data_IF_365466326904
#
_entry.id   IF_365466326904
#
_cell.length_a   1.000
_cell.length_b   1.000
_cell.length_c   1.000
_cell.angle_alpha   90.00
_cell.angle_beta   90.00
_cell.angle_gamma   90.00
#
_symmetry.space_group_name_H-M   'P 1'
#
loop_
_entity.id
_entity.type
_entity.pdbx_description
1 polymer ?
#
# COMPACT_ATOMS: atom_id res chain seq x y z
N UNK A 1 -25.23 8.64 -7.66
CA UNK A 1 -25.09 7.93 -6.91
C UNK A 1 -24.58 6.94 -6.52
N UNK A 2 -23.78 6.75 -7.82
CA UNK A 2 -22.45 5.82 -8.26
C UNK A 2 -21.28 6.26 -8.46
N UNK A 3 -21.21 7.61 -8.02
CA UNK A 3 -20.14 8.69 -7.75
C UNK A 3 -19.55 9.15 -6.71
N UNK A 4 -19.80 8.11 -5.81
CA UNK A 4 -19.56 8.76 -4.07
C UNK A 4 -18.73 7.52 -3.64
N UNK A 5 -18.50 6.36 -4.42
CA UNK A 5 -17.91 5.18 -3.79
C UNK A 5 -16.38 5.47 -4.41
N UNK A 6 -16.14 6.00 -5.77
CA UNK A 6 -14.66 6.01 -6.05
C UNK A 6 -13.77 6.77 -5.24
N UNK A 7 -14.37 7.64 -4.49
CA UNK A 7 -13.51 8.14 -3.37
C UNK A 7 -12.76 7.25 -2.15
N UNK A 8 -13.09 5.69 -2.06
CA UNK A 8 -12.85 5.04 -1.18
C UNK A 8 -11.71 4.64 -1.74
N UNK A 9 -10.98 5.06 -2.78
CA UNK A 9 -9.19 4.51 -2.98
C UNK A 9 -8.25 4.29 -1.82
N UNK A 10 -8.96 4.75 -0.35
CA UNK A 10 -7.94 5.24 0.60
C UNK A 10 -8.52 4.92 1.49
N UNK A 11 -7.95 4.33 2.13
CA UNK A 11 -8.28 3.54 3.67
C UNK A 11 -9.00 4.81 4.53
N UNK A 12 -10.70 4.63 4.62
CA UNK A 12 -11.63 5.31 5.85
C UNK A 12 -11.26 5.68 7.32
N UNK A 13 -9.79 4.69 7.36
CA UNK A 13 -9.02 4.66 8.78
C UNK A 13 -7.93 5.36 8.31
N UNK A 14 -6.97 5.83 7.57
CA UNK A 14 -6.19 6.55 7.92
C UNK A 14 -6.46 7.85 9.02
N UNK A 15 -5.49 8.02 9.50
CA UNK A 15 -3.62 7.65 9.92
C UNK A 15 -4.08 6.38 11.09
N UNK A 16 -5.16 5.79 11.01
CA UNK A 16 -4.82 4.24 11.83
C UNK A 16 -4.13 3.08 11.64
N UNK A 17 -4.83 2.94 9.83
CA UNK A 17 -4.86 2.27 8.72
C UNK A 17 -4.02 2.48 7.29
N UNK A 18 -3.08 1.96 7.24
CA UNK A 18 -2.89 1.96 5.66
C UNK A 18 -3.51 0.60 4.43
N UNK A 19 -3.77 0.86 3.56
CA UNK A 19 -3.84 0.23 2.73
C UNK A 19 -5.74 -1.01 3.39
N UNK A 20 -5.68 -1.76 2.79
CA UNK A 20 -5.11 -2.76 2.21
C UNK A 20 -4.69 -2.13 0.24
N UNK A 21 -3.67 -2.67 -0.58
CA UNK A 21 -3.95 -2.27 -1.57
C UNK A 21 -3.08 -3.35 -2.50
N UNK A 22 -3.64 -3.00 -4.00
CA UNK A 22 -3.61 -4.42 -5.15
C UNK A 22 -2.01 -3.67 -5.38
N UNK A 23 -1.32 -4.82 -6.22
CA UNK A 23 0.26 -4.79 -6.86
C UNK A 23 -0.42 -5.06 -8.15
N UNK A 24 -0.32 -3.72 -9.30
CA UNK A 24 -0.88 -3.88 -10.27
C UNK A 24 0.36 -3.62 -11.46
N UNK A 25 0.80 -4.67 -12.33
CA UNK A 25 1.88 -4.63 -13.62
C UNK A 25 1.47 -3.88 -14.43
N UNK A 26 2.14 -2.83 -14.54
CA UNK A 26 2.07 -1.91 -16.01
C UNK A 26 2.67 -2.02 -16.92
N UNK A 27 2.61 -1.78 -18.38
CA UNK A 27 3.76 -2.09 -19.80
C UNK A 27 4.28 -0.59 -19.66
N UNK A 28 4.64 0.25 -18.72
CA UNK A 28 5.46 1.30 -18.66
C UNK A 28 7.14 0.69 -18.50
N UNK A 29 7.90 1.06 -19.41
CA UNK A 29 9.43 1.00 -18.91
C UNK A 29 9.54 2.42 -18.96
N UNK A 30 9.64 2.63 -17.66
CA UNK A 30 10.29 4.49 -17.50
C UNK A 30 12.38 3.99 -17.56
N UNK A 31 12.76 4.87 -18.09
CA UNK A 31 13.77 5.53 -18.10
C UNK A 31 14.02 5.76 -17.05
N UNK A 32 15.55 5.03 -16.32
CA UNK A 32 15.71 5.38 -15.50
C UNK A 32 17.60 6.01 -15.18
N UNK A 33 17.41 7.08 -14.53
CA UNK A 33 18.58 7.79 -14.56
C UNK A 33 18.97 8.32 -13.01
N UNK A 34 20.09 7.52 -12.04
CA UNK A 34 20.27 7.71 -10.68
C UNK A 34 18.87 7.71 -10.04
N UNK A 35 18.55 8.92 -9.00
CA UNK A 35 17.40 8.60 -8.59
C UNK A 35 15.73 9.31 -9.18
N UNK A 36 16.05 9.61 -10.59
CA UNK A 36 15.17 10.27 -11.60
C UNK A 36 14.75 9.07 -12.37
N UNK A 37 13.40 8.92 -12.73
CA UNK A 37 12.42 8.06 -13.62
C UNK A 37 12.59 9.36 -14.90
N UNK A 38 11.86 8.82 -15.87
CA UNK A 38 11.27 9.24 -16.63
C UNK A 38 10.05 8.41 -17.71
N UNK A 39 9.17 8.82 -18.21
CA UNK A 39 8.04 7.88 -18.76
C UNK A 39 7.18 8.96 -19.95
N UNK A 40 7.39 8.66 -21.42
CA UNK A 40 6.62 9.17 -22.19
C UNK A 40 5.46 9.54 -21.75
N UNK A 41 4.51 10.30 -22.26
CA UNK A 41 3.36 11.05 -22.04
C UNK A 41 2.02 10.53 -23.40
N UNK A 42 2.65 9.19 -23.28
CA UNK A 42 1.78 8.71 -25.23
C UNK A 42 0.77 7.64 -24.46
N UNK A 43 -0.24 7.23 -25.55
CA UNK A 43 -1.05 6.05 -24.58
C UNK A 43 -2.29 6.80 -23.83
N UNK A 44 -2.79 6.16 -23.10
CA UNK A 44 -3.36 6.71 -21.78
C UNK A 44 -2.83 7.95 -20.96
N UNK A 45 -1.12 7.72 -21.21
CA UNK A 45 -1.03 9.10 -20.11
C UNK A 45 -0.74 10.24 -21.12
N UNK A 46 -1.22 10.15 -22.13
CA UNK A 46 -1.65 11.34 -23.42
C UNK A 46 -2.62 12.54 -22.17
N UNK A 47 -3.41 11.88 -21.38
CA UNK A 47 -4.75 13.01 -20.71
C UNK A 47 -3.78 13.77 -19.95
N UNK A 48 -2.52 13.64 -19.51
CA UNK A 48 -1.88 14.40 -18.48
C UNK A 48 -1.06 15.50 -19.33
N UNK A 49 -0.67 15.40 -20.78
CA UNK A 49 -0.23 16.61 -21.14
C UNK A 49 -1.28 17.57 -21.50
N UNK A 50 -1.77 17.83 -20.87
CA UNK A 50 -2.92 19.27 -20.70
C UNK A 50 -2.92 19.89 -19.21
N UNK A 51 -2.10 18.78 -18.78
CA UNK A 51 -1.62 18.95 -16.74
C UNK A 51 -0.98 19.39 -16.30
N UNK A 52 0.35 18.35 -16.82
CA UNK A 52 1.86 19.03 -16.61
C UNK A 52 2.13 20.10 -17.61
N UNK A 53 2.33 21.23 -17.00
CA UNK A 53 3.29 22.36 -17.27
C UNK A 53 4.53 21.82 -18.30
N UNK A 54 4.11 22.14 -19.26
CA UNK A 54 5.09 21.90 -20.30
C UNK A 54 6.80 22.34 -20.06
N UNK A 55 7.69 20.89 -20.27
CA UNK A 55 8.75 21.00 -20.20
C UNK A 55 9.55 21.20 -21.97
N UNK A 56 10.13 22.43 -22.11
CA UNK A 56 10.38 22.70 -23.34
C UNK A 56 10.43 21.47 -24.14
N UNK A 57 9.70 21.38 -25.78
CA UNK A 57 9.78 20.27 -26.99
C UNK A 57 11.27 19.24 -27.23
N UNK A 58 11.60 18.84 -26.76
CA UNK A 58 12.65 18.08 -27.50
C UNK A 58 12.63 17.79 -28.43
N UNK A 59 13.80 18.50 -29.59
CA UNK A 59 13.27 17.91 -31.05
C UNK A 59 13.53 16.56 -31.04
N UNK A 60 13.71 15.44 -30.80
CA UNK A 60 13.87 14.27 -30.96
C UNK A 60 12.96 13.64 -30.20
N UNK A 61 11.34 13.69 -29.63
CA UNK A 61 11.18 13.14 -28.99
C UNK A 61 9.13 12.89 -29.44
N UNK A 62 9.13 11.99 -30.06
CA UNK A 62 7.30 12.25 -30.25
C UNK A 62 6.58 12.65 -29.14
N UNK A 63 6.80 12.47 -28.05
CA UNK A 63 5.91 12.65 -27.46
C UNK A 63 6.54 13.13 -25.98
N UNK A 64 5.95 14.42 -24.97
CA UNK A 64 6.61 14.82 -23.88
C UNK A 64 6.86 14.07 -23.28
N UNK A 65 8.03 14.40 -22.17
CA UNK A 65 8.25 13.12 -21.34
C UNK A 65 8.14 14.17 -19.65
N UNK A 66 7.40 13.11 -18.79
CA UNK A 66 7.21 13.97 -17.67
C UNK A 66 8.31 12.77 -16.93
N UNK A 67 8.92 13.52 -15.60
CA UNK A 67 9.77 13.35 -14.89
C UNK A 67 8.89 12.91 -13.34
N UNK A 68 10.33 11.89 -12.35
CA UNK A 68 9.92 11.71 -11.02
C UNK A 68 11.01 11.21 -10.22
N UNK A 69 10.55 11.08 -9.28
CA UNK A 69 11.84 10.54 -8.36
C UNK A 69 11.83 9.28 -7.87
N UNK A 70 12.53 8.19 -7.46
CA UNK A 70 12.80 7.24 -6.88
C UNK A 70 13.70 7.37 -5.95
N UNK A 71 13.24 5.97 -4.73
CA UNK A 71 13.76 6.25 -3.64
C UNK A 71 15.17 5.73 -3.82
N UNK A 72 16.07 5.21 -3.12
CA UNK A 72 16.75 4.65 -3.15
C UNK A 72 16.82 3.14 -3.79
N UNK A 73 18.20 3.10 -5.07
CA UNK A 73 17.77 1.20 -5.39
C UNK A 73 18.21 0.59 -4.35
N UNK A 74 17.47 -0.88 -4.16
CA UNK A 74 17.30 -1.51 -2.80
C UNK A 74 17.47 -3.05 -3.65
N UNK A 75 18.29 -4.27 -3.11
CA UNK A 75 17.90 -5.16 -3.29
C UNK A 75 16.46 -6.31 -3.23
N UNK A 76 16.08 -6.83 -3.99
CA UNK A 76 15.46 -7.68 -3.73
C UNK A 76 15.49 -9.13 -2.63
N UNK A 77 15.19 -8.67 -1.44
CA UNK A 77 15.33 -8.94 -0.53
C UNK A 77 14.11 -10.71 -0.41
N UNK A 78 12.95 -10.60 -0.92
CA UNK A 78 12.10 -11.05 -0.64
C UNK A 78 12.31 -12.88 -1.88
N UNK A 79 11.39 -13.59 -0.54
CA UNK A 79 11.43 -14.91 -1.34
C UNK A 79 10.71 -15.26 -2.82
N UNK A 80 10.88 -16.04 -3.06
CA UNK A 80 9.99 -16.80 -4.45
C UNK A 80 8.72 -16.43 -4.35
N UNK A 81 8.13 -17.09 -3.40
CA UNK A 81 6.72 -17.26 -2.93
C UNK A 81 5.93 -15.89 -2.91
N UNK A 82 6.61 -15.13 -2.44
CA UNK A 82 6.89 -13.45 -1.73
C UNK A 82 6.78 -12.61 -2.96
N UNK A 83 7.63 -12.77 -4.01
CA UNK A 83 8.31 -12.03 -5.06
C UNK A 83 7.03 -12.68 -6.38
N UNK A 84 6.12 -14.06 -6.10
CA UNK A 84 5.60 -14.23 -6.66
C UNK A 84 3.67 -13.33 -6.67
N UNK A 85 3.70 -13.31 -5.22
CA UNK A 85 2.61 -12.63 -4.91
C UNK A 85 2.74 -11.08 -4.84
N UNK A 86 3.81 -10.54 -4.98
CA UNK A 86 4.04 -9.12 -5.26
C UNK A 86 4.34 -8.82 -6.38
N UNK A 87 4.39 -10.13 -7.65
CA UNK A 87 4.31 -9.68 -9.01
C UNK A 87 5.34 -9.33 -9.66
N UNK A 88 6.63 -9.67 -8.96
CA UNK A 88 7.96 -9.42 -9.04
C UNK A 88 8.57 -10.20 -9.66
N UNK A 89 9.19 -9.85 -10.96
CA UNK A 89 9.65 -10.49 -12.01
C UNK A 89 10.87 -11.35 -11.50
N UNK A 90 10.92 -12.78 -12.18
CA UNK A 90 11.69 -13.26 -11.60
C UNK A 90 13.38 -12.99 -11.82
N UNK A 91 13.32 -12.25 -12.84
CA UNK A 91 14.68 -11.89 -13.13
C UNK A 91 15.03 -9.91 -12.72
N UNK A 92 14.39 -9.88 -11.69
CA UNK A 92 14.52 -8.19 -11.14
C UNK A 92 15.47 -9.04 -10.03
N UNK A 93 16.24 -8.44 -9.66
CA UNK A 93 17.61 -7.80 -8.97
C UNK A 93 17.63 -7.00 -7.75
N UNK A 94 17.46 -5.72 -8.30
CA UNK A 94 16.42 -4.51 -7.51
C UNK A 94 15.51 -4.12 -8.18
N UNK A 95 15.35 -3.01 -7.03
CA UNK A 95 14.00 -2.25 -6.99
C UNK A 95 14.08 -1.26 -6.38
N UNK A 96 13.12 0.08 -7.14
CA UNK A 96 13.22 1.18 -6.34
C UNK A 96 11.71 1.76 -6.14
N UNK A 97 11.19 2.54 -4.93
CA UNK A 97 9.68 3.01 -4.97
C UNK A 97 9.79 4.20 -5.92
N UNK A 98 9.19 4.26 -7.06
CA UNK A 98 8.89 5.42 -7.78
C UNK A 98 7.93 6.33 -6.91
N UNK A 99 7.88 7.43 -6.58
CA UNK A 99 7.02 8.88 -6.57
C UNK A 99 6.08 9.16 -7.81
N UNK A 100 5.11 9.70 -7.59
CA UNK A 100 4.53 10.27 -8.47
C UNK A 100 4.77 11.20 -9.02
N UNK A 101 4.38 11.19 -10.59
CA UNK A 101 5.41 12.36 -11.61
C UNK A 101 5.24 13.75 -11.13
N UNK A 102 6.32 14.66 -10.86
CA UNK A 102 6.07 15.96 -10.79
C UNK A 102 5.35 16.79 -11.71
N UNK A 103 4.95 17.62 -11.11
CA UNK A 103 3.98 18.53 -11.63
C UNK A 103 2.38 18.16 -11.70
N UNK A 104 2.15 16.95 -11.68
CA UNK A 104 0.44 16.29 -11.76
C UNK A 104 -0.35 16.68 -10.81
N UNK A 105 -1.39 17.20 -11.48
CA UNK A 105 -2.29 17.93 -10.37
C UNK A 105 -3.04 16.98 -9.51
N UNK A 106 -3.96 17.66 -8.49
CA UNK A 106 -4.35 16.57 -7.40
C UNK A 106 -5.77 15.81 -8.36
N UNK A 107 -5.54 14.75 -7.53
CA UNK A 107 -6.23 13.45 -8.25
C UNK A 107 -7.89 13.86 -8.84
N UNK A 108 -9.02 14.50 -8.60
CA UNK A 108 -10.15 14.83 -8.79
C UNK A 108 -9.99 14.93 -9.69
N UNK A 109 -9.51 15.34 -10.90
CA UNK A 109 -9.49 15.37 -12.16
C UNK A 109 -9.55 14.29 -13.40
N UNK A 110 -9.61 12.82 -12.68
CA UNK A 110 -9.12 11.66 -12.79
C UNK A 110 -10.15 10.80 -12.36
N UNK A 111 -10.55 10.88 -11.46
CA UNK A 111 -11.70 9.82 -10.77
C UNK A 111 -12.19 8.95 -11.88
N UNK A 112 -12.83 9.09 -12.93
CA UNK A 112 -13.06 8.36 -13.70
C UNK A 112 -12.66 7.19 -14.36
N UNK A 113 -10.86 7.40 -14.35
CA UNK A 113 -10.07 6.85 -15.12
C UNK A 113 -8.72 5.72 -14.19
N UNK A 114 -9.38 5.39 -13.19
CA UNK A 114 -8.53 4.83 -12.10
C UNK A 114 -8.40 3.35 -12.22
N UNK A 115 -8.96 3.12 -13.45
CA UNK A 115 -8.24 1.56 -13.71
C UNK A 115 -7.39 1.78 -14.91
N UNK A 116 -6.52 2.15 -15.27
CA UNK A 116 -5.19 2.35 -16.44
C UNK A 116 -4.05 2.15 -14.94
N UNK A 117 -3.43 0.98 -15.00
CA UNK A 117 -2.51 0.86 -14.14
C UNK A 117 -1.36 1.64 -14.43
N UNK A 118 -0.90 2.61 -15.88
CA UNK A 118 -0.22 3.27 -15.99
C UNK A 118 -0.01 4.78 -15.43
N UNK A 119 -1.53 5.11 -15.68
CA UNK A 119 -2.33 6.10 -14.78
C UNK A 119 -2.32 6.45 -13.18
N UNK A 120 -2.28 5.19 -12.93
CA UNK A 120 -2.56 4.75 -11.58
C UNK A 120 -0.63 4.74 -10.71
N UNK A 121 0.35 4.28 -11.68
CA UNK A 121 1.80 4.57 -11.56
C UNK A 121 2.08 5.77 -11.22
N UNK A 122 1.61 6.60 -12.55
CA UNK A 122 2.09 8.23 -12.72
C UNK A 122 1.40 9.15 -11.60
N UNK A 123 0.26 8.91 -11.05
CA UNK A 123 -0.68 9.54 -10.02
C UNK A 123 0.04 9.33 -8.58
N UNK A 124 -0.12 7.90 -7.99
CA UNK A 124 -0.17 7.48 -6.69
C UNK A 124 1.59 6.65 -6.58
N UNK A 125 2.10 6.43 -7.82
CA UNK A 125 3.81 6.09 -7.75
C UNK A 125 3.61 4.05 -8.27
N UNK A 126 4.41 3.81 -7.76
CA UNK A 126 4.55 2.15 -8.00
C UNK A 126 6.14 1.55 -7.65
N UNK A 127 6.29 0.36 -7.90
CA UNK A 127 7.52 -0.27 -7.72
C UNK A 127 8.25 -0.17 -8.89
N UNK A 128 9.47 0.18 -9.12
CA UNK A 128 10.09 -0.22 -10.51
C UNK A 128 11.13 -1.35 -10.57
N UNK A 129 11.38 -2.20 -10.79
CA UNK A 129 12.32 -3.50 -10.74
C UNK A 129 13.59 -3.56 -11.82
N UNK A 130 14.31 -3.90 -11.59
CA UNK A 130 15.43 -3.84 -12.67
C UNK A 130 16.22 -4.92 -12.48
N UNK A 131 16.88 -5.56 -13.45
CA UNK A 131 17.40 -6.74 -13.77
C UNK A 131 18.99 -6.49 -13.46
N UNK A 132 20.22 -7.15 -13.07
CA UNK A 132 21.80 -7.16 -13.08
C UNK A 132 22.19 -6.36 -13.69
N UNK A 133 21.63 -5.46 -14.56
CA UNK A 133 22.68 -4.95 -15.77
C UNK A 133 21.88 -3.09 -15.42
N UNK A 134 20.84 -3.35 -14.33
CA UNK A 134 20.36 -1.96 -14.24
C UNK A 134 19.15 -1.41 -15.16
N UNK A 135 19.13 -2.28 -15.90
CA UNK A 135 17.86 -2.19 -16.74
C UNK A 135 16.65 -2.37 -15.99
N UNK A 136 15.70 -1.48 -16.49
CA UNK A 136 14.53 -1.80 -16.20
C UNK A 136 13.33 -3.05 -16.90
N UNK A 137 12.94 -3.65 -16.14
CA UNK A 137 12.43 -4.74 -16.68
C UNK A 137 10.43 -4.71 -16.19
N UNK A 138 10.30 -4.07 -15.21
CA UNK A 138 8.98 -3.68 -15.11
C UNK A 138 8.48 -2.73 -14.19
N UNK A 139 7.58 -2.17 -13.95
CA UNK A 139 6.95 -1.08 -12.86
C UNK A 139 5.91 -1.89 -12.96
N UNK A 140 5.55 -1.44 -11.46
CA UNK A 140 4.33 -2.06 -11.02
C UNK A 140 3.45 -0.95 -10.49
N UNK A 141 2.22 -0.50 -10.53
CA UNK A 141 1.48 0.36 -10.05
C UNK A 141 0.84 0.31 -8.68
N UNK A 142 0.64 0.48 -7.54
CA UNK A 142 -0.01 0.19 -6.47
C UNK A 142 -1.75 1.39 -6.57
N UNK A 143 -2.60 0.71 -6.45
CA UNK A 143 -4.16 1.09 -6.34
C UNK A 143 -4.23 0.11 -5.29
N UNK A 144 -5.77 0.04 -5.20
CA UNK A 144 -6.86 -0.54 -4.37
C UNK A 144 -7.25 -1.94 -4.49
N UNK A 145 -6.90 -2.44 -3.93
CA UNK A 145 -6.57 -4.34 -3.39
C UNK A 145 -6.42 -4.98 -2.10
N UNK A 146 -5.83 -6.19 -2.41
CA UNK A 146 -5.40 -7.10 -1.32
C UNK A 146 -4.31 -8.04 -1.46
N UNK A 147 -3.13 -7.26 -2.08
CA UNK A 147 -1.66 -7.65 -2.79
C UNK A 147 -0.81 -7.28 -2.00
N UNK A 148 -0.28 -6.09 -0.92
CA UNK A 148 0.13 -5.32 -0.32
C UNK A 148 -0.55 -5.10 0.93
N UNK A 149 -0.21 -5.58 2.29
CA UNK A 149 -0.72 -4.92 3.79
C UNK A 149 0.51 -4.28 4.38
N UNK A 150 0.28 -4.00 5.26
CA UNK A 150 0.76 -3.33 6.14
C UNK A 150 0.24 -3.24 7.68
N UNK A 151 1.47 -3.24 8.36
CA UNK A 151 1.11 -3.38 10.13
C UNK A 151 0.35 -2.32 10.57
N UNK A 152 0.28 -2.47 12.15
CA UNK A 152 -0.18 -1.46 12.75
C UNK A 152 0.80 -0.14 12.56
N UNK A 153 -0.18 1.06 12.41
CA UNK A 153 1.08 2.25 12.03
C UNK A 153 1.73 2.36 13.63
N UNK A 154 3.15 2.58 13.33
CA UNK A 154 3.98 2.88 14.43
C UNK A 154 4.39 4.62 14.51
N UNK A 155 4.69 4.97 15.79
CA UNK A 155 5.27 6.37 15.74
C UNK A 155 6.43 6.50 15.22
N UNK A 156 6.74 7.67 14.48
CA UNK A 156 7.93 8.12 13.56
C UNK A 156 8.76 8.61 14.90
N UNK A 157 9.99 8.68 14.69
CA UNK A 157 11.49 9.20 15.87
C UNK A 157 11.42 10.43 14.67
N UNK A 158 11.29 11.78 15.08
CA UNK A 158 11.53 12.66 14.42
C UNK A 158 12.64 13.34 14.28
N UNK A 159 13.75 12.77 14.66
CA UNK A 159 15.12 13.02 14.82
C UNK A 159 15.72 12.45 13.20
N UNK A 160 15.42 11.51 12.82
CA UNK A 160 15.85 11.13 11.67
C UNK A 160 15.31 11.63 10.76
N UNK A 161 14.37 12.34 10.86
CA UNK A 161 13.34 13.02 9.33
C UNK A 161 14.77 14.23 8.81
N UNK A 162 15.75 14.96 9.97
CA UNK A 162 16.09 15.87 9.15
C UNK A 162 17.14 15.27 7.64
N UNK A 163 17.97 14.11 8.15
CA UNK A 163 19.08 13.65 6.94
C UNK A 163 17.88 12.90 5.92
N UNK A 164 16.71 12.51 5.93
CA UNK A 164 16.10 12.22 5.27
C UNK A 164 15.19 13.49 4.35
N UNK A 165 15.02 14.24 4.86
CA UNK A 165 14.58 15.91 4.40
C UNK A 165 15.84 16.41 3.47
N UNK A 166 17.49 16.36 4.10
CA UNK A 166 18.25 17.06 3.64
C UNK A 166 18.90 16.13 2.15
N UNK A 167 18.52 14.61 2.23
CA UNK A 167 18.48 14.15 0.73
C UNK A 167 17.21 14.20 -0.03
N UNK A 168 16.57 15.36 0.49
CA UNK A 168 15.01 15.17 -0.47
C UNK A 168 14.49 14.04 -0.56
N UNK A 169 14.14 12.96 0.39
CA UNK A 169 13.30 11.84 -0.09
C UNK A 169 11.92 12.32 0.53
N UNK A 170 12.12 12.87 1.69
CA UNK A 170 10.81 13.25 1.50
C UNK A 170 9.76 13.85 0.58
N UNK A 171 9.00 13.27 -0.32
CA UNK A 171 7.95 13.76 -1.54
C UNK A 171 7.33 14.46 -0.59
N UNK A 172 6.22 15.68 -1.39
CA UNK A 172 4.93 16.31 -0.90
C UNK A 172 3.90 14.96 -1.50
N UNK A 173 2.74 14.83 -0.57
CA UNK A 173 1.63 13.83 -0.66
C UNK A 173 0.73 14.59 -1.68
N UNK A 174 0.21 13.97 -2.76
CA UNK A 174 -0.76 14.28 -3.99
C UNK A 174 -2.04 13.80 -3.87
N UNK A 175 -2.00 12.90 -2.81
CA UNK A 175 -2.99 12.09 -2.96
C UNK A 175 -4.40 13.00 -1.70
N UNK A 176 -5.01 13.38 -1.95
CA UNK A 176 -5.71 14.54 -1.49
C UNK A 176 -6.90 13.74 -0.30
N UNK A 177 -7.22 12.98 0.31
CA UNK A 177 -7.69 12.26 1.30
C UNK A 177 -6.45 12.40 2.42
N UNK A 178 -5.61 12.05 1.99
CA UNK A 178 -4.17 11.91 2.99
C UNK A 178 -3.80 13.49 3.75
N UNK A 179 -3.71 13.97 2.31
CA UNK A 179 -3.96 15.82 2.99
C UNK A 179 -4.83 16.39 3.60
N UNK A 180 -6.05 15.75 3.42
CA UNK A 180 -7.36 16.41 4.77
C UNK A 180 -7.02 15.82 6.00
N UNK A 181 -6.41 14.62 5.94
CA UNK A 181 -6.55 13.90 7.56
C UNK A 181 -5.25 14.95 8.07
N UNK A 182 -4.23 15.65 7.21
CA UNK A 182 -3.27 16.67 7.96
C UNK A 182 -1.49 16.01 7.23
N UNK A 183 -1.88 15.26 6.63
CA UNK A 183 -0.35 14.47 5.96
C UNK A 183 -0.01 15.31 5.10
N UNK A 184 1.39 15.63 5.02
CA UNK A 184 2.28 16.37 4.02
C UNK A 184 3.38 16.26 3.06
N UNK A 185 3.90 15.12 3.94
CA UNK A 185 4.96 14.26 3.09
C UNK A 185 5.03 12.88 2.99
N UNK A 186 5.65 12.26 2.44
CA UNK A 186 5.76 11.01 2.66
C UNK A 186 7.24 10.35 2.26
N UNK A 187 7.69 9.25 2.51
CA UNK A 187 8.71 8.77 2.35
C UNK A 187 8.48 7.25 2.11
N UNK A 188 9.17 6.52 1.48
CA UNK A 188 9.47 5.21 1.35
C UNK A 188 11.11 4.71 1.87
N UNK A 189 11.23 3.83 2.93
CA UNK A 189 12.15 3.53 3.68
C UNK A 189 12.47 2.01 2.94
N UNK A 190 13.73 1.56 2.58
CA UNK A 190 13.74 0.67 2.07
C UNK A 190 13.83 -0.73 3.24
N UNK A 191 13.49 -2.35 2.83
CA UNK A 191 13.84 -3.27 3.61
C UNK A 191 15.34 -2.73 4.14
N UNK A 192 15.15 -2.92 5.95
CA UNK A 192 16.42 -3.45 6.94
C UNK A 192 17.50 -2.40 6.30
N UNK A 193 16.76 -0.96 6.16
CA UNK A 193 17.25 0.24 6.51
C UNK A 193 17.72 1.25 7.70
N UNK A 194 19.07 1.09 8.25
CA UNK A 194 19.41 1.86 9.12
C UNK A 194 19.50 3.49 9.17
N UNK A 195 18.89 3.99 9.53
CA UNK A 195 18.51 5.48 10.12
C UNK A 195 20.02 6.06 11.03
N UNK A 196 20.81 7.00 10.55
CA UNK A 196 21.76 7.59 11.79
C UNK A 196 21.73 8.95 12.15
N UNK A 197 20.99 9.54 12.70
CA UNK A 197 20.77 10.91 13.57
C UNK A 197 21.96 11.53 13.57
N UNK A 198 22.22 12.97 13.93
CA UNK A 198 22.70 13.85 14.17
C UNK A 198 23.85 13.74 15.38
N UNK A 199 23.24 12.69 16.04
CA UNK A 199 23.65 12.60 17.73
C UNK A 199 23.76 10.66 17.07
N UNK A 200 24.38 10.41 16.53
CA UNK A 200 24.69 8.95 16.33
C UNK A 200 24.38 7.85 16.85
N UNK A 201 22.55 8.29 17.22
CA UNK A 201 21.63 6.86 17.31
C UNK A 201 21.40 6.44 15.97
N UNK A 202 21.12 4.95 15.65
CA UNK A 202 20.54 4.21 14.58
C UNK A 202 19.55 3.44 15.16
N UNK A 203 19.10 3.48 14.18
CA UNK A 203 17.46 2.56 14.02
C UNK A 203 17.23 1.52 12.84
N UNK A 204 16.83 0.79 12.81
CA UNK A 204 16.72 0.15 11.62
C UNK A 204 15.52 -0.17 11.71
N UNK A 205 14.43 0.64 10.61
CA UNK A 205 13.05 0.98 10.76
C UNK A 205 12.32 -0.29 10.29
N UNK A 206 12.57 -1.24 9.66
CA UNK A 206 11.71 -2.33 9.35
C UNK A 206 12.09 -3.42 8.65
N UNK A 207 11.75 -4.79 9.12
CA UNK A 207 12.32 -5.68 7.78
C UNK A 207 11.93 -5.70 6.26
N UNK A 208 10.48 -5.03 5.84
CA UNK A 208 10.24 -5.29 4.80
C UNK A 208 10.20 -4.61 3.69
N UNK A 209 10.59 -2.67 4.61
CA UNK A 209 10.10 -1.72 4.23
C UNK A 209 9.01 -0.94 4.96
N UNK A 210 8.70 0.23 4.35
CA UNK A 210 7.91 1.35 5.46
C UNK A 210 7.37 2.18 4.53
N UNK A 211 6.48 2.48 4.22
CA UNK A 211 5.83 4.40 4.06
C UNK A 211 5.09 4.92 5.26
N UNK A 212 6.59 6.04 5.80
CA UNK A 212 6.85 6.88 6.71
C UNK A 212 5.71 8.30 6.16
N UNK A 213 4.79 8.83 6.86
CA UNK A 213 4.42 10.02 6.58
C UNK A 213 4.76 11.31 7.77
N UNK A 214 4.59 12.74 7.33
CA UNK A 214 4.72 13.52 8.36
C UNK A 214 3.33 14.67 8.30
N UNK A 215 3.06 14.89 9.16
CA UNK A 215 1.63 15.49 9.51
C UNK A 215 2.22 16.86 9.81
N UNK A 216 3.77 17.29 9.11
CA UNK A 216 3.84 18.77 9.25
C UNK A 216 5.49 19.30 8.38
N UNK A 217 4.97 20.77 8.17
CA UNK A 217 6.09 21.42 7.40
C UNK A 217 7.40 21.56 8.28
N UNK A 218 7.79 21.82 9.32
CA UNK A 218 8.66 22.30 10.47
C UNK A 218 8.65 21.83 11.64
N UNK A 219 7.85 21.42 12.60
CA UNK A 219 7.85 21.18 13.93
C UNK A 219 7.25 19.60 13.70
N UNK A 220 8.21 18.23 14.22
CA UNK A 220 7.44 17.05 14.57
C UNK A 220 6.30 16.98 15.45
N UNK A 221 5.09 16.31 15.10
CA UNK A 221 3.95 16.09 15.41
C UNK A 221 3.83 14.26 16.23
N UNK A 222 2.93 14.50 16.97
CA UNK A 222 2.53 12.84 17.70
C UNK A 222 1.86 12.24 16.71
N UNK A 223 1.24 13.23 15.37
CA UNK A 223 0.74 12.20 14.43
C UNK A 223 1.66 11.40 13.77
N UNK A 224 2.97 11.86 13.63
CA UNK A 224 3.96 11.85 12.46
C UNK A 224 4.37 9.91 12.77
N UNK A 225 4.29 9.04 11.41
CA UNK A 225 3.77 7.52 11.95
C UNK A 225 4.70 6.98 10.65
N UNK A 226 4.51 5.61 10.45
CA UNK A 226 5.15 5.20 9.65
C UNK A 226 4.48 3.34 9.69
N UNK A 227 3.94 2.93 8.33
CA UNK A 227 3.31 1.68 8.10
C UNK A 227 4.22 0.62 7.37
N UNK A 228 4.77 -0.34 8.24
CA UNK A 228 5.85 -1.38 7.90
C UNK A 228 5.08 -2.10 7.00
N UNK A 229 5.54 -2.58 5.61
CA UNK A 229 4.89 -3.49 5.12
C UNK A 229 5.02 -4.84 6.35
N UNK A 230 3.64 -5.77 5.63
CA UNK A 230 3.87 -7.04 6.01
C UNK A 230 4.21 -8.02 5.51
N UNK A 231 4.83 -8.88 5.36
CA UNK A 231 5.77 -9.91 4.77
C UNK A 231 4.47 -11.36 4.61
N UNK A 232 4.49 -11.94 4.13
CA UNK A 232 3.79 -13.54 3.37
C UNK A 232 4.34 -14.50 5.01
N UNK A 233 5.33 -14.07 5.76
CA UNK A 233 5.30 -15.54 6.77
C UNK A 233 4.27 -15.03 7.77
N UNK A 234 4.21 -13.79 8.16
CA UNK A 234 3.43 -13.27 9.02
C UNK A 234 1.83 -13.14 8.88
N UNK A 235 1.47 -13.74 7.82
CA UNK A 235 0.02 -13.69 7.14
C UNK A 235 0.07 -14.98 7.00
N UNK A 236 0.60 -16.39 6.99
CA UNK A 236 0.51 -17.79 7.05
C UNK A 236 0.21 -17.92 8.71
N UNK A 237 1.47 -16.98 8.63
CA UNK A 237 1.29 -17.63 10.74
C UNK A 237 -0.12 -17.01 10.93
N UNK A 238 -0.98 -15.90 11.46
CA UNK A 238 -1.64 -15.25 11.50
C UNK A 238 -3.04 -16.34 10.49
N UNK A 239 -3.13 -17.14 9.42
CA UNK A 239 -4.11 -17.79 9.02
C UNK A 239 -4.20 -18.85 9.32
N UNK A 240 -2.98 -19.47 9.66
CA UNK A 240 -2.65 -20.72 10.42
C UNK A 240 -3.58 -20.81 11.71
N UNK A 241 -3.42 -19.78 12.77
CA UNK A 241 -3.71 -19.12 13.96
C UNK A 241 -5.15 -19.57 14.51
N UNK A 242 -5.49 -18.64 13.66
CA UNK A 242 -7.13 -18.71 13.18
C UNK A 242 -7.79 -19.71 12.88
N UNK A 243 -6.97 -20.51 11.91
CA UNK A 243 -7.62 -22.01 12.03
C UNK A 243 -7.78 -23.06 12.73
N UNK A 244 -6.75 -23.05 13.50
CA UNK A 244 -6.28 -24.07 14.72
C UNK A 244 -7.02 -23.21 15.55
N UNK A 245 -7.68 -22.10 16.07
CA UNK A 245 -8.63 -21.59 17.14
C UNK A 245 -9.96 -22.11 16.84
N UNK A 246 -10.47 -22.28 15.32
CA UNK A 246 -11.69 -22.16 14.54
C UNK A 246 -11.66 -23.75 14.79
N UNK A 247 -10.84 -24.62 15.15
CA UNK A 247 -11.11 -26.26 14.81
C UNK A 247 -11.34 -26.46 16.64
N UNK A 248 -10.09 -25.48 17.34
CA UNK A 248 -10.25 -25.91 18.96
C UNK A 248 -11.73 -25.51 19.47
N UNK A 249 -12.21 -24.40 18.86
CA UNK A 249 -13.99 -23.83 19.42
C UNK A 249 -14.41 -25.42 19.15
N UNK A 250 -14.73 -25.56 17.41
CA UNK A 250 -15.38 -26.44 16.96
C UNK A 250 -15.29 -28.16 17.72
N UNK A 251 -13.99 -28.84 18.38
CA UNK A 251 -13.74 -29.31 18.92
C UNK A 251 -14.40 -29.23 20.18
N UNK A 252 -14.49 -28.17 20.78
CA UNK A 252 -15.38 -28.16 22.77
C UNK A 252 -16.76 -28.22 22.26
N UNK A 253 -17.37 -27.98 21.29
CA UNK A 253 -18.56 -27.72 21.12
C UNK A 253 -19.57 -29.29 21.15
N UNK A 254 -18.60 -30.57 21.39
CA UNK A 254 -19.43 -31.85 21.45
C UNK A 254 -19.83 -31.62 22.92
N UNK A 255 -21.26 -30.93 23.26
CA UNK A 255 -21.99 -31.52 24.36
C UNK A 255 -22.56 -32.85 24.79
N UNK A 256 -22.24 -33.25 25.39
CA UNK A 256 -22.80 -35.15 25.28
C UNK A 256 -24.67 -35.04 25.26
N UNK A 257 -25.09 -35.51 24.42
CA UNK A 257 -26.22 -35.80 24.03
C UNK A 257 -26.76 -36.61 25.00
N UNK A 258 -27.42 -36.28 26.18
CA UNK A 258 -27.79 -37.07 27.35
C UNK A 258 -29.08 -37.67 26.74
N UNK A 259 -28.67 -39.12 26.86
CA UNK A 259 -30.03 -40.20 26.70
C UNK A 259 -30.68 -39.93 27.51
N UNK A 260 -32.25 -38.83 27.49
CA UNK A 260 -33.50 -39.47 28.40
C UNK A 260 -34.36 -40.48 28.01
N UNK A 261 -34.05 -42.00 28.13
CA UNK A 261 -35.10 -42.62 28.09
C UNK A 261 -36.31 -43.18 29.31
N UNK A 262 -37.42 -43.07 29.22
CA UNK A 262 -38.89 -43.50 29.96
C UNK A 262 -38.72 -43.73 31.34
N UNK A 263 -40.15 -43.38 31.87
CA UNK A 263 -41.24 -43.88 32.60
C UNK A 263 -42.66 -43.50 32.41
N UNK A 264 -43.56 -44.32 32.49
CA UNK A 264 -44.94 -43.96 31.92
C UNK A 264 -45.99 -43.96 32.85
N UNK A 265 -47.21 -43.62 32.61
CA UNK A 265 -48.82 -44.03 33.47
C UNK A 265 -49.08 -42.76 34.41
N UNK A 266 -50.03 -42.41 34.50
CA UNK A 266 -51.19 -42.82 34.66
C UNK A 266 -52.36 -41.62 34.80
N UNK A 267 -53.93 -41.55 34.10
CA UNK A 267 -55.32 -41.22 34.35
C UNK A 267 -55.25 -39.59 34.98
N UNK A 268 -56.65 -39.26 34.99
CA UNK A 268 -57.87 -39.13 34.84
C UNK A 268 -58.26 -37.51 34.42
N UNK A 269 -59.73 -38.15 33.59
CA UNK A 269 -60.44 -37.24 33.12
C UNK A 269 -61.32 -36.11 33.94
N UNK A 270 -61.46 -35.35 33.30
CA UNK A 270 -63.05 -34.42 33.07
C UNK A 270 -63.19 -33.36 32.60
N UNK A 271 -64.08 -33.07 31.74
CA UNK A 271 -65.20 -32.21 30.84
C UNK A 271 -65.28 -30.68 30.07
N UNK A 272 -65.60 -30.83 29.27
CA UNK A 272 -66.40 -29.96 28.38
C UNK A 272 -67.50 -29.07 29.59
N UNK A 273 -67.91 -27.49 28.85
CA UNK A 273 -68.32 -27.21 27.35
C UNK A 273 -68.33 -26.05 27.78
N UNK A 274 -68.30 -25.41 26.23
CA UNK A 274 -68.83 -24.94 25.25
C UNK A 274 -69.41 -22.92 24.94
N UNK A 275 -69.11 -22.44 23.96
CA UNK A 275 -69.81 -21.00 23.81
C UNK A 275 -68.91 -19.97 24.23
N UNK A 276 -68.53 -19.03 23.43
CA UNK A 276 -69.39 -18.70 22.00
C UNK A 276 -68.30 -17.81 21.63
#
# INVERSE_FOLDING_TARGET
DRLVRNAQLLPRYFPDRLGPFAVVPTTLIPQVSGEIYSVELAGPLAVLLSKIPSSAPQKHCRYPRASGKLSPIHPVTLCASDRSRAKIPVEAKTFAWAYPLDGVPELRTFEHTIHDSELIFTLFGGYVYLDKAGRVIRANAIGPGRDLFFDAPRPWRSKFSAGLMEQNRFQRITIRALVLEGARYFCWIPPGEVLTASDGDTWEVCRHGAFTYLFHDRKPTAKDRFFPVLGADVEADAQQLIADTISQIASSTSLPVGGHEDAAEAADAVSTPVSL
#
